data_IF_329804859997
#
_entry.id   IF_329804859997
#
_cell.length_a   1.000
_cell.length_b   1.000
_cell.length_c   1.000
_cell.angle_alpha   90.00
_cell.angle_beta   90.00
_cell.angle_gamma   90.00
#
_symmetry.space_group_name_H-M   'P 1'
#
loop_
_entity.id
_entity.type
_entity.pdbx_description
1 polymer ?
#
# COMPACT_ATOMS: atom_id res chain seq x y z
N UNK A 1 -9.63 -3.64 -3.45
CA UNK A 1 -10.72 -3.75 -2.09
C UNK A 1 -10.12 -5.06 -1.87
N UNK A 2 -11.21 -5.87 -2.71
CA UNK A 2 -11.07 -7.75 -1.87
C UNK A 2 -9.66 -8.17 -2.12
N UNK A 3 -8.42 -7.69 -3.02
CA UNK A 3 -7.09 -8.76 -2.81
C UNK A 3 -6.31 -7.73 -2.17
N UNK A 4 -6.88 -6.55 -1.45
CA UNK A 4 -6.09 -5.89 -0.20
C UNK A 4 -6.49 -6.69 0.86
N UNK A 5 -8.14 -6.87 1.16
CA UNK A 5 -8.30 -7.32 2.19
C UNK A 5 -7.95 -9.04 2.34
N UNK A 6 -7.50 -9.26 1.24
CA UNK A 6 -6.89 -11.19 1.23
C UNK A 6 -8.47 -11.77 0.77
N UNK A 7 -9.61 -11.05 0.74
CA UNK A 7 -10.55 -12.10 -0.16
C UNK A 7 -10.15 -12.94 -1.51
N UNK A 8 -10.57 -14.34 -1.31
CA UNK A 8 -9.98 -14.56 -2.78
C UNK A 8 -10.73 -15.02 -3.53
N UNK A 9 -10.76 -15.04 -4.76
CA UNK A 9 -11.15 -14.61 -6.39
C UNK A 9 -11.98 -16.00 -6.83
N UNK A 10 -11.75 -16.97 -6.53
CA UNK A 10 -12.39 -18.80 -6.77
C UNK A 10 -13.89 -18.12 -7.43
N UNK A 11 -14.72 -17.54 -5.94
CA UNK A 11 -16.29 -17.65 -6.38
C UNK A 11 -16.59 -16.49 -7.38
N UNK A 12 -15.84 -15.95 -7.95
CA UNK A 12 -16.25 -14.61 -8.77
C UNK A 12 -16.62 -15.28 -9.99
N UNK A 13 -15.80 -16.03 -10.36
CA UNK A 13 -16.07 -17.21 -11.68
C UNK A 13 -17.50 -17.12 -12.07
N UNK A 14 -18.16 -17.74 -10.86
CA UNK A 14 -19.20 -18.11 -10.94
C UNK A 14 -20.13 -17.20 -10.45
N UNK A 15 -19.83 -16.10 -10.18
CA UNK A 15 -20.58 -14.97 -9.30
C UNK A 15 -21.40 -14.09 -10.43
N UNK A 16 -20.36 -13.47 -10.85
CA UNK A 16 -20.32 -12.66 -12.52
C UNK A 16 -21.18 -13.09 -13.42
N UNK A 17 -21.35 -13.97 -14.10
CA UNK A 17 -22.61 -15.03 -14.91
C UNK A 17 -23.55 -15.06 -14.36
N UNK A 18 -23.47 -15.43 -12.69
CA UNK A 18 -24.86 -14.92 -12.13
C UNK A 18 -25.91 -14.01 -12.14
N UNK A 19 -24.76 -12.65 -11.77
CA UNK A 19 -25.54 -11.58 -11.41
C UNK A 19 -26.00 -10.91 -13.14
N UNK A 20 -24.89 -10.97 -14.05
CA UNK A 20 -25.54 -10.47 -15.22
C UNK A 20 -26.30 -10.39 -15.95
N UNK A 21 -27.25 -11.50 -15.86
CA UNK A 21 -29.02 -11.36 -16.07
C UNK A 21 -29.37 -10.67 -15.37
N UNK A 22 -29.35 -10.30 -14.09
CA UNK A 22 -29.90 -9.33 -13.54
C UNK A 22 -29.64 -7.93 -13.11
N UNK A 23 -28.85 -7.66 -14.36
CA UNK A 23 -28.44 -6.54 -14.06
C UNK A 23 -29.32 -5.40 -15.19
N UNK A 24 -29.59 -4.55 -14.57
CA UNK A 24 -30.33 -3.09 -15.01
C UNK A 24 -30.01 -2.83 -16.71
N UNK A 25 -30.25 -3.31 -17.53
CA UNK A 25 -29.27 -2.51 -18.70
C UNK A 25 -29.59 -1.11 -18.86
N UNK A 26 -30.66 -0.04 -18.63
CA UNK A 26 -30.38 1.01 -18.36
C UNK A 26 -29.70 1.86 -17.16
N UNK A 27 -29.20 1.23 -16.26
CA UNK A 27 -28.39 1.59 -15.04
C UNK A 27 -27.49 0.75 -14.52
N UNK A 28 -26.77 0.00 -15.88
CA UNK A 28 -25.60 -0.91 -15.64
C UNK A 28 -24.62 -1.06 -14.66
N UNK A 29 -24.16 0.45 -14.58
CA UNK A 29 -22.89 0.43 -13.24
C UNK A 29 -23.72 0.48 -11.66
N UNK A 30 -24.70 1.24 -11.71
CA UNK A 30 -25.85 1.14 -10.62
C UNK A 30 -26.03 -0.10 -9.98
N UNK A 31 -26.69 -0.54 -10.85
CA UNK A 31 -27.09 -2.11 -10.86
C UNK A 31 -25.60 -2.90 -10.44
N UNK A 32 -24.85 -2.76 -10.87
CA UNK A 32 -23.77 -3.79 -10.53
C UNK A 32 -23.33 -3.34 -9.35
N UNK A 33 -22.64 -1.98 -9.22
CA UNK A 33 -22.60 -1.95 -7.56
C UNK A 33 -23.21 -2.01 -6.82
N UNK A 34 -25.06 -1.73 -6.92
CA UNK A 34 -25.54 -3.02 -6.11
C UNK A 34 -25.37 -4.41 -5.40
N UNK A 35 -25.29 -5.28 -6.63
CA UNK A 35 -24.78 -6.17 -6.36
C UNK A 35 -23.59 -6.78 -6.43
N UNK A 36 -22.79 -6.24 -6.42
CA UNK A 36 -21.48 -6.28 -5.55
C UNK A 36 -21.58 -5.65 -4.35
N UNK A 37 -22.25 -5.12 -3.75
CA UNK A 37 -22.58 -4.91 -2.15
C UNK A 37 -23.44 -5.90 -1.57
N UNK A 38 -24.14 -6.30 -2.31
CA UNK A 38 -25.46 -7.73 -1.82
C UNK A 38 -24.51 -8.65 -1.83
N UNK A 39 -22.95 -8.74 -2.43
CA UNK A 39 -22.21 -10.11 -2.42
C UNK A 39 -22.09 -10.79 -0.35
N UNK A 40 -22.32 -11.93 -0.47
CA UNK A 40 -22.09 -12.39 1.21
C UNK A 40 -20.85 -12.91 0.86
N UNK A 41 -20.33 -13.26 2.45
CA UNK A 41 -18.91 -14.58 1.86
C UNK A 41 -17.98 -14.09 1.48
N UNK A 42 -17.61 -15.22 0.65
CA UNK A 42 -16.45 -15.02 -0.11
C UNK A 42 -17.04 -14.11 -1.83
N UNK A 43 -18.46 -13.90 -1.67
CA UNK A 43 -18.93 -12.68 -3.41
C UNK A 43 -18.76 -11.10 -3.12
N UNK A 44 -18.56 -11.06 -1.43
CA UNK A 44 -19.26 -9.43 -0.91
C UNK A 44 -17.93 -8.85 -1.44
N UNK A 45 -18.35 -8.11 -1.76
CA UNK A 45 -17.58 -6.28 -1.13
C UNK A 45 -17.15 -6.05 0.17
N UNK A 46 -15.63 -5.37 0.05
CA UNK A 46 -15.36 -4.99 1.25
C UNK A 46 -15.82 -3.44 1.55
N UNK A 47 -16.33 -3.24 2.41
CA UNK A 47 -16.63 -1.59 2.72
C UNK A 47 -14.87 -0.62 2.81
N UNK A 48 -15.19 0.36 2.90
CA UNK A 48 -14.63 1.45 3.15
C UNK A 48 -13.59 1.27 4.41
N UNK A 49 -13.99 0.93 5.60
CA UNK A 49 -13.72 0.79 6.99
C UNK A 49 -12.68 -0.34 6.75
N UNK A 50 -13.23 -1.43 6.17
CA UNK A 50 -12.19 -2.89 6.21
C UNK A 50 -11.44 -2.77 5.27
N UNK A 51 -11.38 -2.10 4.26
CA UNK A 51 -10.51 -1.65 2.93
C UNK A 51 -9.21 -0.95 3.61
N UNK A 52 -9.69 -0.11 4.07
CA UNK A 52 -8.66 1.64 5.22
C UNK A 52 -8.30 0.80 6.29
N UNK A 53 -8.74 -0.03 7.16
CA UNK A 53 -7.76 -0.76 7.91
C UNK A 53 -6.95 -1.92 7.31
N UNK A 54 -7.29 -2.80 6.34
CA UNK A 54 -6.40 -3.52 5.50
C UNK A 54 -5.77 -3.19 4.76
N UNK A 55 -5.43 -1.93 3.96
CA UNK A 55 -4.27 -1.42 4.03
C UNK A 55 -3.36 -0.21 4.80
N UNK A 56 -4.07 -0.47 6.36
CA UNK A 56 -3.27 0.30 7.44
C UNK A 56 -2.31 -1.08 8.02
N UNK A 57 -2.76 -2.39 8.28
CA UNK A 57 -2.77 -3.37 9.05
C UNK A 57 -2.20 -4.75 8.45
N UNK A 58 -2.61 -5.07 7.57
CA UNK A 58 -2.41 -6.02 6.59
C UNK A 58 -1.13 -6.06 6.11
N UNK A 59 -0.22 -7.33 6.60
CA UNK A 59 0.75 -7.69 5.32
C UNK A 59 0.28 -7.82 3.80
N UNK A 60 1.30 -6.64 3.04
CA UNK A 60 1.26 -6.49 1.44
C UNK A 60 2.23 -6.85 0.60
N UNK A 61 3.66 -7.31 1.20
CA UNK A 61 4.82 -7.19 1.38
C UNK A 61 4.46 -9.01 -0.01
N UNK A 62 4.90 -9.31 -1.10
CA UNK A 62 4.53 -10.52 -1.43
C UNK A 62 3.43 -10.98 -2.31
N UNK A 63 2.30 -9.62 -1.83
CA UNK A 63 1.32 -9.82 -2.71
C UNK A 63 1.15 -8.81 -4.38
N UNK A 64 0.64 -9.17 -5.44
CA UNK A 64 0.97 -8.34 -6.33
C UNK A 64 -0.06 -7.65 -6.50
N UNK A 65 -0.78 -7.24 -5.62
CA UNK A 65 -1.92 -5.64 -5.34
C UNK A 65 -0.85 -4.67 -4.94
N UNK A 66 0.45 -5.13 -4.09
CA UNK A 66 1.00 -4.04 -3.42
C UNK A 66 1.84 -2.87 -4.67
N UNK A 67 2.13 -3.70 -5.36
CA UNK A 67 2.69 -2.92 -6.23
C UNK A 67 2.08 -1.95 -7.57
N UNK A 68 0.65 -2.99 -7.64
CA UNK A 68 -0.15 -1.57 -8.15
C UNK A 68 -0.75 -0.98 -7.47
N UNK A 69 -1.29 -0.91 -5.55
CA UNK A 69 -1.39 0.52 -5.15
C UNK A 69 -0.34 1.29 -5.12
N UNK A 70 0.98 0.89 -4.72
CA UNK A 70 2.09 1.91 -5.07
C UNK A 70 2.08 3.22 -6.11
N UNK A 71 2.27 2.08 -7.27
CA UNK A 71 1.97 2.83 -8.39
C UNK A 71 0.87 4.10 -8.88
N UNK A 72 -0.76 3.39 -8.13
CA UNK A 72 -1.93 4.32 -8.14
C UNK A 72 -1.84 5.35 -8.09
N UNK A 73 -1.26 5.13 -6.12
CA UNK A 73 -1.08 6.22 -5.48
C UNK A 73 -0.39 7.25 -5.97
N UNK A 74 0.93 6.81 -6.44
CA UNK A 74 2.31 7.95 -7.19
C UNK A 74 1.71 8.68 -8.45
N UNK A 75 0.71 8.11 -8.87
CA UNK A 75 0.01 8.98 -10.65
C UNK A 75 -1.26 9.27 -9.63
N UNK A 76 -1.70 9.60 -8.27
CA UNK A 76 -2.96 10.06 -8.01
C UNK A 76 -2.82 11.77 -7.65
N UNK A 77 -3.42 12.31 -8.40
CA UNK A 77 -3.07 13.68 -8.71
C UNK A 77 -1.94 14.24 -8.86
N UNK A 78 -1.04 13.69 -9.57
CA UNK A 78 0.28 13.70 -10.81
C UNK A 78 -0.03 13.76 -12.12
N UNK A 79 0.40 14.71 -12.65
CA UNK A 79 0.50 15.05 -14.28
C UNK A 79 1.63 14.16 -14.52
N UNK A 80 2.62 14.58 -14.05
CA UNK A 80 4.14 14.00 -14.50
C UNK A 80 3.98 12.15 -14.85
N UNK A 81 4.65 12.05 -16.04
CA UNK A 81 4.90 10.71 -15.99
C UNK A 81 6.07 10.32 -15.95
N UNK A 82 5.98 8.74 -14.46
CA UNK A 82 6.61 7.83 -13.94
C UNK A 82 6.37 6.99 -14.54
N UNK A 83 7.72 6.86 -15.24
CA UNK A 83 8.34 5.33 -15.77
C UNK A 83 8.76 4.25 -14.52
N UNK A 84 7.80 3.34 -14.35
CA UNK A 84 7.64 2.16 -13.46
C UNK A 84 8.32 0.95 -13.35
N UNK A 85 8.70 0.33 -14.88
CA UNK A 85 9.44 -0.84 -15.15
C UNK A 85 10.78 -1.09 -14.45
N UNK A 86 11.93 0.11 -14.47
CA UNK A 86 12.93 0.02 -13.42
C UNK A 86 13.00 -0.08 -11.69
N UNK A 87 11.33 0.21 -11.32
CA UNK A 87 11.35 0.82 -9.59
C UNK A 87 10.98 -0.40 -9.17
N UNK A 88 11.49 -0.85 -8.07
CA UNK A 88 11.27 -2.35 -7.09
C UNK A 88 10.31 -1.63 -5.91
N UNK A 89 10.08 -2.52 -4.89
CA UNK A 89 9.75 -2.34 -3.98
C UNK A 89 10.45 -2.12 -2.99
N UNK A 90 10.30 -0.88 -2.15
CA UNK A 90 11.61 -0.62 -1.11
C UNK A 90 10.67 -0.74 0.86
N UNK A 91 11.46 -1.70 1.42
CA UNK A 91 11.66 -1.59 2.34
C UNK A 91 12.18 -0.42 3.48
N UNK A 92 11.33 0.73 3.60
CA UNK A 92 12.38 1.73 4.22
C UNK A 92 12.77 1.40 5.57
N UNK A 93 12.43 0.77 6.44
CA UNK A 93 12.80 0.05 7.69
C UNK A 93 13.24 -1.66 6.96
N UNK A 94 14.34 -1.88 7.03
CA UNK A 94 14.54 -3.07 6.14
C UNK A 94 14.05 -4.09 6.90
N UNK A 95 14.26 -5.36 5.82
CA UNK A 95 13.74 -6.99 7.05
C UNK A 95 15.30 -7.33 7.72
N UNK A 96 16.06 -6.85 7.23
CA UNK A 96 17.95 -7.26 8.04
C UNK A 96 17.84 -5.67 8.89
N UNK A 97 17.53 -5.80 10.28
CA UNK A 97 17.60 -5.10 11.52
C UNK A 97 19.21 -4.46 11.49
N UNK A 98 19.93 -3.23 11.52
CA UNK A 98 21.32 -3.27 12.17
C UNK A 98 21.10 -2.45 13.44
N UNK A 99 22.37 -2.16 14.16
CA UNK A 99 21.76 -2.05 15.36
C UNK A 99 21.40 -0.22 15.65
N UNK A 100 21.43 0.61 14.66
CA UNK A 100 20.79 2.09 14.52
C UNK A 100 19.39 1.86 14.31
N UNK A 101 19.06 0.80 13.48
CA UNK A 101 17.39 0.64 13.33
C UNK A 101 16.83 0.08 14.57
N UNK A 102 17.59 -0.78 15.53
CA UNK A 102 16.86 -1.47 16.56
C UNK A 102 17.06 -0.60 17.68
N UNK A 103 18.00 0.65 17.60
CA UNK A 103 17.91 1.84 18.61
C UNK A 103 16.57 2.60 18.16
N UNK A 104 16.60 3.04 16.84
CA UNK A 104 15.70 3.71 16.37
C UNK A 104 14.13 3.53 16.76
N UNK A 105 14.26 2.19 16.57
CA UNK A 105 12.78 1.64 16.93
C UNK A 105 12.64 1.31 18.11
N UNK A 106 13.54 1.80 19.11
CA UNK A 106 13.63 1.21 20.96
C UNK A 106 13.36 0.04 21.49
N UNK A 107 13.01 0.03 22.39
CA UNK A 107 12.96 -0.89 23.49
C UNK A 107 12.42 -2.46 22.86
N UNK A 108 11.17 -2.07 21.94
CA UNK A 108 9.95 -3.30 21.80
C UNK A 108 10.17 -3.36 20.12
N UNK A 109 11.90 -3.17 19.44
CA UNK A 109 12.06 -2.77 18.07
C UNK A 109 11.40 -4.11 17.32
N UNK A 110 10.96 -5.91 18.17
CA UNK A 110 11.52 -6.40 17.81
C UNK A 110 9.71 -6.75 17.17
N UNK A 111 8.86 -6.37 18.10
CA UNK A 111 7.31 -6.35 18.30
C UNK A 111 7.10 -5.42 16.70
N UNK A 112 7.76 -4.70 17.25
CA UNK A 112 7.35 -2.77 15.70
C UNK A 112 7.75 -3.43 14.36
N UNK A 113 9.00 -4.07 14.85
CA UNK A 113 9.27 -5.00 13.43
C UNK A 113 8.47 -5.87 12.90
N UNK A 114 8.53 -6.90 13.58
CA UNK A 114 7.24 -8.37 13.08
C UNK A 114 5.90 -6.94 12.53
N UNK A 115 5.63 -6.63 13.05
CA UNK A 115 4.36 -5.45 13.14
C UNK A 115 4.26 -4.99 11.98
N UNK A 116 5.13 -4.01 11.68
CA UNK A 116 5.13 -2.82 10.25
C UNK A 116 6.06 -3.13 9.67
N UNK A 117 6.79 -4.40 9.65
CA UNK A 117 8.33 -4.51 8.09
C UNK A 117 6.97 -4.84 7.19
N UNK A 118 5.64 -5.60 6.51
CA UNK A 118 5.31 -5.79 5.31
C UNK A 118 4.15 -5.37 4.95
N UNK A 119 3.60 -3.86 6.00
CA UNK A 119 2.50 -3.17 5.92
C UNK A 119 2.76 -2.24 4.33
N UNK A 120 1.91 -1.21 4.05
CA UNK A 120 1.87 -0.04 3.11
C UNK A 120 2.59 0.70 3.72
N UNK A 121 2.56 1.29 5.29
CA UNK A 121 3.14 2.33 5.57
C UNK A 121 5.13 2.07 5.58
N UNK A 122 5.10 1.15 5.53
CA UNK A 122 6.78 0.93 5.68
C UNK A 122 7.03 0.27 3.55
N UNK A 123 6.17 0.12 2.74
CA UNK A 123 6.58 0.01 1.82
C UNK A 123 6.52 0.91 0.84
N UNK A 124 7.84 0.94 0.08
CA UNK A 124 7.93 2.13 -1.21
C UNK A 124 7.81 1.86 -2.66
N UNK A 125 8.14 2.27 -3.32
CA UNK A 125 9.30 2.67 -4.87
C UNK A 125 10.72 3.39 -4.68
N UNK A 126 11.43 2.39 -5.45
CA UNK A 126 12.64 3.03 -5.77
C UNK A 126 13.34 2.90 -6.87
N UNK A 127 14.04 3.26 -7.29
CA UNK A 127 15.08 2.75 -8.27
C UNK A 127 16.59 2.60 -8.17
N UNK A 128 16.95 2.90 -6.81
CA UNK A 128 18.19 2.27 -6.05
C UNK A 128 17.83 1.44 -4.65
N UNK A 129 17.23 0.35 -4.54
CA UNK A 129 17.09 -0.90 -4.09
C UNK A 129 18.47 -1.01 -3.57
N UNK A 130 19.05 -1.72 -4.27
CA UNK A 130 20.29 -2.12 -3.89
C UNK A 130 21.29 -1.60 -3.59
N UNK A 131 21.29 -0.08 -3.78
CA UNK A 131 22.15 0.71 -2.91
C UNK A 131 21.62 0.86 -1.11
N UNK A 132 20.51 0.89 -1.21
CA UNK A 132 19.82 1.24 -0.06
C UNK A 132 20.20 -0.12 1.05
N UNK A 133 19.75 -1.19 0.78
CA UNK A 133 19.79 -1.99 1.65
C UNK A 133 19.37 -2.46 3.14
N UNK A 134 20.02 -2.59 3.86
CA UNK A 134 19.91 -2.25 5.34
C UNK A 134 20.42 -1.20 6.13
N UNK A 135 21.16 -0.16 5.24
CA UNK A 135 21.56 0.92 6.05
C UNK A 135 20.49 1.62 6.53
N UNK A 136 20.68 2.70 7.72
CA UNK A 136 19.74 3.43 8.59
C UNK A 136 19.48 4.31 7.13
N UNK A 137 17.81 4.81 8.38
CA UNK A 137 17.17 5.73 7.67
C UNK A 137 17.63 6.97 7.12
N UNK A 138 18.35 7.57 8.02
CA UNK A 138 18.94 9.16 7.68
C UNK A 138 19.90 8.66 6.33
N UNK A 139 21.05 7.43 6.41
CA UNK A 139 21.80 7.64 5.77
C UNK A 139 20.41 6.95 3.99
N UNK A 140 20.19 6.38 3.96
CA UNK A 140 18.60 5.69 2.87
C UNK A 140 18.34 7.40 2.75
N UNK A 141 17.72 8.38 3.57
CA UNK A 141 17.03 9.60 2.89
C UNK A 141 18.41 10.86 2.80
N UNK A 142 19.56 10.36 3.36
CA UNK A 142 20.47 11.21 2.46
C UNK A 142 21.46 11.00 1.60
N UNK A 143 21.90 10.27 1.10
CA UNK A 143 23.08 9.73 0.05
C UNK A 143 22.82 10.13 -0.78
N UNK A 144 23.59 10.26 -1.84
CA UNK A 144 23.29 10.54 -3.01
C UNK A 144 22.14 9.58 -3.56
N UNK A 145 20.98 9.88 -4.53
CA UNK A 145 20.16 9.66 -5.09
C UNK A 145 19.13 8.82 -3.71
N UNK A 146 19.19 9.13 -2.54
CA UNK A 146 18.15 8.40 -1.44
C UNK A 146 17.01 9.29 -1.47
N UNK A 147 16.64 9.40 -0.04
CA UNK A 147 14.78 9.91 -0.69
C UNK A 147 14.83 11.48 -0.78
N UNK A 148 15.50 12.47 -0.30
CA UNK A 148 15.47 13.60 -0.52
C UNK A 148 15.80 14.18 -2.12
N UNK A 149 16.24 12.79 -2.71
CA UNK A 149 16.76 13.13 -4.18
C UNK A 149 15.82 12.52 -5.27
N UNK A 150 14.54 11.82 -4.27
CA UNK A 150 13.81 10.92 -5.01
C UNK A 150 12.70 11.54 -5.77
N UNK A 151 12.54 11.78 -6.94
CA UNK A 151 11.52 12.43 -7.85
C UNK A 151 9.94 11.89 -7.39
N UNK A 152 9.84 10.56 -7.08
CA UNK A 152 8.55 9.84 -6.56
C UNK A 152 7.78 10.64 -5.58
N UNK A 153 6.70 11.27 -5.86
CA UNK A 153 5.34 11.70 -4.99
C UNK A 153 5.62 10.88 -3.63
N UNK A 154 5.47 9.81 -3.39
CA UNK A 154 5.55 8.56 -2.69
C UNK A 154 6.46 8.98 -1.51
N UNK A 155 7.90 9.53 -1.88
CA UNK A 155 8.92 9.27 -1.08
C UNK A 155 9.47 11.00 -0.46
N UNK A 156 8.44 12.10 -1.10
CA UNK A 156 8.87 13.14 -0.87
C UNK A 156 8.82 13.41 0.87
N UNK A 157 7.67 12.79 1.72
CA UNK A 157 7.77 12.77 2.85
C UNK A 157 8.91 12.40 3.65
N UNK A 158 9.39 11.16 3.28
CA UNK A 158 10.77 10.42 3.79
C UNK A 158 11.85 11.32 3.98
N UNK A 159 11.85 12.53 2.78
CA UNK A 159 12.94 13.06 2.65
C UNK A 159 13.06 14.13 4.04
N UNK A 160 12.10 14.37 4.24
CA UNK A 160 11.41 15.73 5.80
C UNK A 160 12.06 14.66 6.85
N UNK A 161 11.54 13.42 6.98
CA UNK A 161 11.62 12.33 8.60
C UNK A 161 13.01 12.79 8.95
N UNK A 162 13.27 12.56 10.41
CA UNK A 162 14.33 12.38 10.99
C UNK A 162 14.89 11.22 11.67
N UNK A 163 13.36 10.39 11.71
CA UNK A 163 13.45 8.89 12.30
C UNK A 163 12.49 8.61 11.23
N UNK A 164 11.96 7.03 11.37
CA UNK A 164 11.50 6.25 11.01
C UNK A 164 10.61 4.77 11.90
N UNK A 165 10.07 5.29 12.89
CA UNK A 165 9.78 4.40 14.19
C UNK A 165 8.41 4.24 13.64
N UNK A 166 7.24 3.48 14.61
CA UNK A 166 6.53 2.95 14.85
C UNK A 166 5.13 4.07 14.58
N UNK A 167 5.37 5.32 15.09
CA UNK A 167 4.34 6.45 14.86
C UNK A 167 4.47 6.72 13.45
N UNK A 168 5.87 6.96 12.63
CA UNK A 168 5.51 7.55 11.26
C UNK A 168 5.22 6.48 10.53
N UNK A 169 5.17 5.27 10.70
CA UNK A 169 5.15 4.19 9.68
C UNK A 169 3.13 4.16 10.02
N UNK A 170 3.03 4.42 11.22
CA UNK A 170 1.58 4.37 11.10
C UNK A 170 0.90 5.88 10.21
N UNK A 171 1.25 6.91 10.92
CA UNK A 171 1.15 8.32 10.25
C UNK A 171 1.00 7.65 8.47
N UNK A 172 2.28 7.18 7.87
CA UNK A 172 2.42 7.17 6.18
C UNK A 172 1.56 5.85 6.52
N UNK A 173 0.55 5.10 7.01
CA UNK A 173 -0.09 4.06 6.78
C UNK A 173 -1.48 4.84 6.38
N UNK A 174 -1.61 5.67 7.57
CA UNK A 174 -3.10 6.48 7.32
C UNK A 174 -3.24 7.46 6.27
N UNK A 175 -2.39 8.54 6.20
CA UNK A 175 -2.15 8.79 4.65
C UNK A 175 -2.63 8.12 3.89
N UNK A 176 -1.81 6.88 3.27
CA UNK A 176 -1.83 6.47 1.83
C UNK A 176 -3.12 5.56 2.35
N UNK A 177 -3.39 5.06 2.66
CA UNK A 177 -5.04 4.86 2.86
C UNK A 177 -6.33 5.92 2.56
N UNK A 178 -6.10 6.93 3.14
CA UNK A 178 -7.07 8.30 2.68
C UNK A 178 -6.52 8.22 1.04
N UNK A 179 -5.62 8.26 0.86
CA UNK A 179 -4.87 8.43 -0.66
C UNK A 179 -6.14 7.42 -1.70
N UNK A 180 -5.60 6.33 -1.18
CA UNK A 180 -6.48 5.08 -1.66
C UNK A 180 -7.85 4.91 -1.24
N UNK A 181 -8.36 5.46 -0.76
CA UNK A 181 -10.37 5.90 -0.36
C UNK A 181 -10.40 6.16 -1.86
N UNK A 182 -9.98 7.60 -2.16
CA UNK A 182 -9.76 8.69 -3.32
C UNK A 182 -10.09 8.10 -3.99
N UNK A 183 -9.00 6.70 -4.70
CA UNK A 183 -9.05 6.21 -6.19
C UNK A 183 -9.92 5.24 -6.12
N UNK A 184 -10.26 4.64 -4.62
CA UNK A 184 -11.25 3.06 -5.04
C UNK A 184 -12.43 3.08 -3.57
N UNK A 185 -12.58 4.59 -3.42
CA UNK A 185 -13.84 3.95 -2.55
C UNK A 185 -14.95 3.85 -3.14
N UNK A 186 -16.21 3.46 -2.55
CA UNK A 186 -17.35 3.03 -2.81
C UNK A 186 -18.44 4.37 -3.06
N UNK A 187 -18.19 5.37 -2.26
CA UNK A 187 -18.93 6.93 -2.47
C UNK A 187 -19.07 7.32 -3.71
#
# INVERSE_FOLDING_TARGET
RRAVCGIPTQALNKYFPTIYKSLDKDNMVVSLKDKLNEGIGVRRLPDDDEFLQSLRERPLYGNKILRYVLEKVEKYNNKEVVNFDKLQVEHIMPQKLNDEWKRMLGDNWELAHKKFLDILGNLTLTGYNPEYSNKPFQHKRDMKKGFKESGLKLNRELAKLNKWDEEEVKRRAKKLSKIAADIWGLN
#
